data_IF_510380076809
#
_entry.id   IF_510380076809
#
_cell.length_a   1.000
_cell.length_b   1.000
_cell.length_c   1.000
_cell.angle_alpha   90.00
_cell.angle_beta   90.00
_cell.angle_gamma   90.00
#
_symmetry.space_group_name_H-M   'P 1'
#
loop_
_entity.id
_entity.type
_entity.pdbx_description
1 polymer ?
#
# COMPACT_ATOMS: atom_id res chain seq x y z
N UNK A 1 -4.31 3.05 -10.26
CA UNK A 1 -3.72 3.32 -9.61
C UNK A 1 -2.40 2.95 -9.83
N UNK A 2 -1.58 3.44 -9.50
CA UNK A 2 -0.26 3.71 -10.13
C UNK A 2 0.35 2.78 -9.15
N UNK A 3 1.90 2.28 -9.44
CA UNK A 3 2.57 0.68 -8.26
C UNK A 3 3.78 1.14 -8.64
N UNK A 4 4.51 1.72 -7.74
CA UNK A 4 6.30 2.02 -8.19
C UNK A 4 6.73 -0.27 -8.19
N UNK A 5 7.72 -0.69 -8.75
CA UNK A 5 8.20 -1.91 -8.92
C UNK A 5 8.22 -2.29 -7.29
N UNK A 6 8.94 -0.84 -6.54
CA UNK A 6 9.69 -1.65 -5.42
C UNK A 6 7.94 -1.66 -4.43
N UNK A 7 7.32 -0.87 -4.62
CA UNK A 7 6.07 -1.19 -3.54
C UNK A 7 5.30 -2.28 -3.94
N UNK A 8 5.28 -2.68 -5.31
CA UNK A 8 4.52 -3.92 -5.81
C UNK A 8 5.57 -4.87 -5.15
N UNK A 9 6.64 -5.10 -5.35
CA UNK A 9 7.40 -6.12 -4.12
C UNK A 9 7.69 -5.91 -3.34
N UNK A 10 7.27 -5.00 -1.93
CA UNK A 10 7.22 -4.86 -0.53
C UNK A 10 5.62 -5.70 -0.64
N UNK A 11 4.33 -5.35 -1.69
CA UNK A 11 2.99 -6.37 -1.32
C UNK A 11 3.10 -7.77 -1.36
N UNK A 12 3.92 -7.90 -2.29
CA UNK A 12 4.26 -9.54 -2.38
C UNK A 12 5.15 -10.42 -1.40
N UNK A 13 5.72 -9.70 0.18
CA UNK A 13 5.96 -9.86 0.94
C UNK A 13 4.47 -10.31 1.90
N UNK A 14 3.69 -9.59 1.48
CA UNK A 14 1.99 -10.05 2.19
C UNK A 14 1.36 -11.11 1.94
N UNK A 15 1.25 -12.15 2.81
CA UNK A 15 0.56 -13.40 2.80
C UNK A 15 -0.50 -13.47 1.42
N UNK A 16 -0.86 -14.06 0.78
CA UNK A 16 -1.71 -13.99 -0.72
C UNK A 16 -2.88 -13.95 -0.37
N UNK A 17 -3.69 -14.30 0.81
CA UNK A 17 -4.85 -14.47 1.53
C UNK A 17 -5.26 -12.55 1.92
N UNK A 18 -4.40 -12.31 2.63
CA UNK A 18 -4.94 -10.94 2.84
C UNK A 18 -4.44 -10.13 2.21
N UNK A 19 -3.25 -10.57 0.84
CA UNK A 19 -2.74 -9.23 -0.13
C UNK A 19 -3.88 -8.52 -0.82
N UNK A 20 -5.32 -8.86 -0.86
CA UNK A 20 -6.58 -7.89 -1.77
C UNK A 20 -6.99 -7.08 -0.75
N UNK A 21 -6.98 -7.40 0.63
CA UNK A 21 -6.99 -6.57 1.76
C UNK A 21 -6.25 -5.33 1.96
N UNK A 22 -4.72 -5.48 2.15
CA UNK A 22 -4.18 -4.45 2.51
C UNK A 22 -4.12 -3.67 1.21
N UNK A 23 -3.70 -3.99 0.16
CA UNK A 23 -3.59 -3.34 -1.04
C UNK A 23 -4.97 -2.33 -1.60
N UNK A 24 -6.51 -2.57 -1.41
CA UNK A 24 -7.27 -1.99 -1.40
C UNK A 24 -7.28 -0.75 -0.50
N UNK A 25 -6.66 -1.02 0.97
CA UNK A 25 -6.77 -0.30 1.80
C UNK A 25 -5.79 1.23 1.53
N UNK A 26 -4.45 0.49 1.02
CA UNK A 26 -3.37 1.02 0.65
C UNK A 26 -3.70 2.47 -0.20
N UNK A 27 -4.38 1.70 -1.42
CA UNK A 27 -5.14 2.21 -2.53
C UNK A 27 -6.17 2.93 -1.85
N UNK A 28 -6.94 3.07 -0.86
CA UNK A 28 -7.87 4.16 -0.29
C UNK A 28 -7.50 5.44 0.24
N UNK A 29 -6.60 4.87 1.23
CA UNK A 29 -5.23 6.15 1.77
C UNK A 29 -4.56 7.17 0.55
N UNK A 30 -4.33 6.08 -0.77
CA UNK A 30 -3.76 6.97 -1.72
C UNK A 30 -4.46 7.91 -2.64
N UNK A 31 -5.85 7.63 -2.43
CA UNK A 31 -6.69 7.93 -2.87
C UNK A 31 -7.45 9.45 -2.18
N UNK A 32 -7.07 9.41 -0.74
CA UNK A 32 -7.64 9.93 0.07
C UNK A 32 -6.83 10.91 0.17
N UNK A 33 -5.48 11.02 0.27
CA UNK A 33 -4.06 11.61 0.04
C UNK A 33 -4.00 12.44 -1.52
N UNK A 34 -4.84 12.19 -2.70
CA UNK A 34 -4.92 12.68 -3.73
C UNK A 34 -3.76 12.34 -5.10
N UNK A 35 -3.11 11.26 -4.40
CA UNK A 35 -2.23 10.58 -5.04
C UNK A 35 -2.76 9.49 -6.06
N UNK A 36 -2.10 9.32 -7.21
CA UNK A 36 -2.36 8.59 -8.07
C UNK A 36 -1.29 7.29 -8.38
N UNK A 37 -0.02 7.54 -7.90
CA UNK A 37 1.27 6.70 -7.42
C UNK A 37 1.11 6.27 -6.23
N UNK A 38 1.43 5.16 -5.96
CA UNK A 38 2.38 4.57 -4.58
C UNK A 38 3.52 3.93 -4.86
N UNK A 39 4.70 4.81 -4.12
CA UNK A 39 5.82 4.82 -3.84
C UNK A 39 6.18 3.87 -3.05
N UNK A 40 7.29 3.41 -2.58
CA UNK A 40 7.68 2.77 -1.51
C UNK A 40 7.51 3.71 0.01
N UNK A 41 7.84 4.93 -0.69
CA UNK A 41 7.77 5.34 1.08
C UNK A 41 6.58 5.56 1.29
N UNK A 42 5.32 5.98 0.46
CA UNK A 42 3.94 5.87 0.69
C UNK A 42 3.28 4.59 1.15
N UNK A 43 4.00 3.80 0.70
CA UNK A 43 3.50 2.19 0.91
C UNK A 43 4.15 2.02 2.50
N UNK A 44 5.26 2.47 2.88
CA UNK A 44 5.74 1.94 4.17
C UNK A 44 5.03 3.21 5.12
N UNK A 45 4.59 4.52 4.74
CA UNK A 45 3.79 5.14 5.63
C UNK A 45 2.33 4.86 6.04
N UNK A 46 1.83 4.08 4.64
CA UNK A 46 0.40 3.88 4.73
C UNK A 46 0.98 2.52 5.92
N UNK A 47 1.58 1.72 5.71
CA UNK A 47 2.29 0.28 6.36
C UNK A 47 2.00 0.51 7.86
N UNK A 48 3.02 1.46 8.18
CA UNK A 48 2.69 1.77 9.37
C UNK A 48 1.48 2.33 10.48
N UNK A 49 1.10 2.62 9.64
CA UNK A 49 -0.56 3.35 9.95
C UNK A 49 -1.55 2.41 10.21
N UNK A 50 -1.25 0.94 9.75
CA UNK A 50 -1.91 -0.32 10.23
C UNK A 50 -1.66 -0.75 11.47
N UNK A 51 -0.08 -0.93 11.81
CA UNK A 51 0.60 -1.68 12.77
C UNK A 51 0.21 -0.64 14.33
N UNK A 52 -0.30 0.71 14.10
CA UNK A 52 -0.64 1.65 15.11
C UNK A 52 -2.28 1.35 15.46
N UNK A 53 -2.97 0.45 15.16
CA UNK A 53 -4.34 0.05 15.72
C UNK A 53 -4.42 -1.23 16.03
#
# INVERSE_FOLDING_TARGET
MDWTSDAEQKLKEVPFFVRPAVRRRIEALAQEAQLSTIDLTFYDEARARFARR
#
